data_IF_436936581598
#
_entry.id   IF_436936581598
#
_cell.length_a   1.000
_cell.length_b   1.000
_cell.length_c   1.000
_cell.angle_alpha   90.00
_cell.angle_beta   90.00
_cell.angle_gamma   90.00
#
_symmetry.space_group_name_H-M   'P 1'
#
loop_
_entity.id
_entity.type
_entity.pdbx_description
1 polymer ?
#
# COMPACT_ATOMS: atom_id res chain seq x y z
N UNK A 1 19.17 -16.64 0.48
CA UNK A 1 17.98 -16.76 0.66
C UNK A 1 17.12 -16.45 -0.49
N UNK A 2 16.11 -17.44 -0.54
CA UNK A 2 14.83 -17.14 -1.30
C UNK A 2 13.71 -15.95 -1.27
N UNK A 3 13.06 -15.56 -2.19
CA UNK A 3 11.80 -14.43 -1.98
C UNK A 3 11.13 -15.38 -1.37
N UNK A 4 10.85 -16.24 -1.10
CA UNK A 4 9.87 -17.27 -0.32
C UNK A 4 10.24 -17.17 0.89
N UNK A 5 11.50 -17.70 1.25
CA UNK A 5 11.41 -17.47 2.67
C UNK A 5 11.17 -16.34 3.43
N UNK A 6 11.91 -15.10 2.60
CA UNK A 6 11.49 -13.49 3.23
C UNK A 6 10.13 -13.11 3.82
N UNK A 7 8.63 -13.50 2.50
CA UNK A 7 7.58 -13.95 2.64
C UNK A 7 6.67 -15.20 3.59
N UNK A 8 7.66 -16.18 3.94
CA UNK A 8 7.15 -17.26 4.57
C UNK A 8 6.54 -16.43 6.36
N UNK A 9 5.28 -17.23 6.72
CA UNK A 9 4.83 -16.54 7.87
C UNK A 9 6.22 -17.10 8.96
N UNK A 10 6.31 -16.37 10.03
CA UNK A 10 7.13 -16.39 11.27
C UNK A 10 6.61 -17.66 11.82
N UNK A 11 7.54 -18.49 12.17
CA UNK A 11 7.18 -19.66 13.46
C UNK A 11 6.65 -18.85 14.77
N UNK A 12 5.63 -19.80 15.82
CA UNK A 12 5.20 -19.35 16.69
C UNK A 12 6.52 -18.86 17.87
N UNK A 13 6.75 -18.00 18.65
CA UNK A 13 7.49 -18.21 19.18
C UNK A 13 7.75 -19.36 20.31
N UNK A 14 8.89 -19.75 20.64
CA UNK A 14 9.38 -20.50 21.67
C UNK A 14 9.15 -19.94 22.83
N UNK A 15 9.08 -19.01 23.43
CA UNK A 15 8.94 -18.31 24.76
C UNK A 15 7.50 -17.85 25.10
N UNK A 16 6.70 -18.43 26.09
CA UNK A 16 5.25 -18.35 26.33
C UNK A 16 5.41 -17.35 27.40
N UNK A 17 4.18 -16.91 26.68
CA UNK A 17 4.16 -15.49 27.69
C UNK A 17 3.39 -16.27 29.16
N UNK A 18 3.93 -15.74 30.34
CA UNK A 18 3.22 -15.94 31.92
C UNK A 18 1.74 -15.76 31.92
N UNK A 19 1.03 -16.72 31.93
CA UNK A 19 -0.66 -16.12 32.24
C UNK A 19 -0.62 -15.04 33.11
N UNK A 20 -0.16 -14.57 34.03
CA UNK A 20 -0.72 -13.24 34.56
C UNK A 20 -0.52 -12.39 33.44
N UNK A 21 0.26 -12.49 32.50
CA UNK A 21 0.90 -10.97 31.65
C UNK A 21 0.10 -11.60 30.70
N UNK A 22 -0.20 -12.63 29.96
CA UNK A 22 -0.87 -12.84 28.74
C UNK A 22 -1.98 -11.70 27.97
N UNK A 23 -3.45 -11.49 29.06
CA UNK A 23 -3.75 -10.68 28.71
C UNK A 23 -3.41 -9.12 28.05
N UNK A 24 -2.65 -8.80 29.36
CA UNK A 24 -1.95 -7.34 29.02
C UNK A 24 -0.79 -7.22 27.65
N UNK A 25 -0.10 -8.10 27.39
CA UNK A 25 0.87 -8.42 26.51
C UNK A 25 -0.32 -8.88 24.97
N UNK A 26 -0.86 -9.29 25.12
CA UNK A 26 -2.12 -9.50 23.77
C UNK A 26 -2.52 -8.13 23.50
N UNK A 27 -2.80 -7.27 24.42
CA UNK A 27 -3.70 -6.15 24.00
C UNK A 27 -2.56 -5.12 24.02
N UNK A 28 -1.37 -5.09 24.43
CA UNK A 28 -0.03 -4.14 23.79
C UNK A 28 0.48 -4.83 22.48
N UNK A 29 0.24 -6.16 22.24
CA UNK A 29 0.65 -6.64 20.78
C UNK A 29 -0.55 -6.19 19.85
N UNK A 30 -1.78 -6.34 20.24
CA UNK A 30 -2.62 -5.74 19.24
C UNK A 30 -2.97 -4.28 18.60
N UNK A 31 -2.97 -3.59 19.84
CA UNK A 31 -2.67 -2.04 19.60
C UNK A 31 -1.71 -1.75 18.61
N UNK A 32 -1.09 -2.34 19.13
CA UNK A 32 1.19 -2.10 18.32
C UNK A 32 0.83 -2.74 16.63
N UNK A 33 -0.05 -3.76 16.46
CA UNK A 33 -0.26 -4.05 15.08
C UNK A 33 -1.40 -3.25 14.45
N UNK A 34 -2.07 -3.05 15.23
CA UNK A 34 -3.25 -2.10 14.44
C UNK A 34 -2.69 -0.74 13.90
N UNK A 35 -2.00 0.23 15.26
CA UNK A 35 -1.60 1.63 14.48
C UNK A 35 -0.61 1.12 13.26
N UNK A 36 0.18 0.20 13.56
CA UNK A 36 1.39 -0.42 12.43
C UNK A 36 0.58 -0.23 11.34
N UNK A 37 -0.43 -1.24 10.92
CA UNK A 37 -1.34 -1.50 9.99
C UNK A 37 -1.53 0.21 9.15
N UNK A 38 -2.53 0.56 10.15
CA UNK A 38 -3.22 1.85 9.58
C UNK A 38 -2.39 2.89 10.00
N UNK A 39 -1.44 3.11 9.94
CA UNK A 39 0.07 4.15 9.50
C UNK A 39 0.62 3.69 8.53
N UNK A 40 1.10 2.45 8.01
CA UNK A 40 1.33 1.80 6.47
C UNK A 40 0.25 2.20 5.81
N UNK A 41 -0.88 2.08 6.13
CA UNK A 41 -1.77 2.14 4.94
C UNK A 41 -2.09 3.58 4.72
N UNK A 42 -2.13 4.39 5.38
CA UNK A 42 -2.21 6.43 5.18
C UNK A 42 -0.81 6.50 4.32
N UNK A 43 0.07 5.82 4.62
CA UNK A 43 1.47 6.31 3.73
C UNK A 43 1.01 5.71 2.31
N UNK A 44 0.76 4.64 2.12
CA UNK A 44 -0.12 4.38 0.74
C UNK A 44 -0.67 5.24 0.20
N UNK A 45 -1.96 6.19 0.54
CA UNK A 45 -2.22 7.04 0.39
C UNK A 45 -1.57 8.36 -0.12
N UNK A 46 -0.40 8.73 0.63
CA UNK A 46 0.42 9.77 0.38
C UNK A 46 1.18 9.45 -0.61
N UNK A 47 1.69 8.16 -1.19
CA UNK A 47 2.10 8.05 -2.69
C UNK A 47 1.11 7.28 -3.85
N UNK A 48 -0.12 7.56 -3.09
CA UNK A 48 -1.32 7.76 -4.41
C UNK A 48 -1.65 8.85 -4.90
N UNK A 49 -1.70 9.97 -4.34
CA UNK A 49 -2.09 11.32 -4.06
C UNK A 49 -1.12 11.74 -4.91
N UNK A 50 0.55 12.17 -5.01
CA UNK A 50 1.48 12.57 -5.57
C UNK A 50 0.95 12.67 -7.20
N UNK A 51 0.71 12.13 -7.95
CA UNK A 51 -0.32 12.18 -9.20
C UNK A 51 -1.00 13.61 -9.81
N UNK A 52 -1.70 13.47 -8.42
CA UNK A 52 -3.04 14.61 -8.14
C UNK A 52 -2.60 15.65 -8.28
N UNK A 53 -1.20 15.65 -7.43
CA UNK A 53 -0.21 17.13 -7.53
C UNK A 53 0.17 17.56 -8.26
N UNK A 54 0.92 17.10 -8.93
CA UNK A 54 1.90 16.85 -10.42
C UNK A 54 0.81 17.12 -11.52
N UNK A 55 -0.17 17.00 -11.68
CA UNK A 55 -1.53 16.98 -12.97
C UNK A 55 -1.21 17.86 -13.20
N UNK A 56 -2.14 18.74 -12.69
CA UNK A 56 -1.83 20.62 -12.78
C UNK A 56 -0.32 21.09 -14.04
N UNK A 57 0.53 21.04 -13.07
CA UNK A 57 1.74 21.56 -13.86
C UNK A 57 2.33 21.09 -14.61
N UNK A 58 2.19 19.53 -15.15
CA UNK A 58 2.25 18.76 -16.41
C UNK A 58 1.45 19.54 -17.52
N UNK A 59 0.01 19.35 -16.99
CA UNK A 59 -0.89 19.91 -18.58
C UNK A 59 -0.41 21.55 -18.85
N UNK A 60 -0.12 22.41 -17.49
CA UNK A 60 0.17 24.06 -18.21
C UNK A 60 1.71 23.96 -18.72
N UNK A 61 2.82 22.98 -18.47
CA UNK A 61 3.90 23.41 -19.23
C UNK A 61 3.59 22.23 -20.48
N UNK A 62 2.06 21.86 -21.27
CA UNK A 62 2.50 20.76 -21.78
C UNK A 62 3.19 19.90 -22.00
N UNK A 63 3.54 19.25 -21.05
CA UNK A 63 4.66 17.82 -21.12
C UNK A 63 3.65 16.42 -21.07
N UNK A 64 2.16 16.58 -20.85
CA UNK A 64 0.88 15.53 -20.72
C UNK A 64 -0.33 16.46 -21.48
N UNK A 65 -1.11 15.74 -22.14
CA UNK A 65 -2.41 16.36 -22.10
C UNK A 65 -3.53 15.96 -21.11
N UNK A 66 -4.65 16.13 -20.75
CA UNK A 66 -5.33 15.76 -19.71
C UNK A 66 -6.19 14.44 -20.13
N UNK A 67 -6.28 14.11 -21.62
CA UNK A 67 -6.42 12.59 -21.84
C UNK A 67 -5.23 11.15 -21.49
N UNK A 68 -3.94 12.08 -22.01
CA UNK A 68 -3.03 10.99 -21.11
C UNK A 68 -3.06 10.63 -19.61
N UNK A 69 -2.89 11.85 -19.08
CA UNK A 69 -2.90 11.59 -17.81
C UNK A 69 -4.62 11.10 -17.05
N UNK A 70 -5.69 11.09 -17.91
CA UNK A 70 -6.96 9.97 -17.63
C UNK A 70 -6.28 8.48 -17.74
N UNK A 71 -5.56 8.44 -18.90
CA UNK A 71 -5.01 7.05 -19.46
C UNK A 71 -4.33 6.64 -18.25
N UNK A 72 -3.50 7.80 -17.47
CA UNK A 72 -2.56 7.05 -16.57
C UNK A 72 -2.85 6.61 -15.35
N UNK A 73 -4.32 7.77 -14.85
CA UNK A 73 -4.74 7.25 -13.90
C UNK A 73 -5.82 5.84 -14.13
N UNK A 74 -6.24 5.50 -15.04
CA UNK A 74 -7.07 4.47 -15.58
C UNK A 74 -6.06 3.15 -15.43
N UNK A 75 -5.00 3.06 -15.67
CA UNK A 75 -4.35 2.08 -15.80
C UNK A 75 -3.86 1.79 -13.95
N UNK A 76 -3.77 3.02 -13.44
CA UNK A 76 -3.25 2.26 -12.25
C UNK A 76 -4.77 1.61 -11.74
N UNK A 77 -5.99 2.60 -11.68
CA UNK A 77 -7.32 1.66 -11.30
C UNK A 77 -7.27 0.56 -11.44
N UNK A 78 -7.01 -0.19 -12.77
CA UNK A 78 -7.42 -1.15 -13.72
C UNK A 78 -6.68 -2.02 -12.90
N UNK A 79 -4.68 -2.10 -12.79
CA UNK A 79 -3.77 -2.61 -12.20
C UNK A 79 -4.11 -2.92 -10.71
N UNK A 80 -4.52 -1.63 -10.02
CA UNK A 80 -5.04 -2.07 -8.64
C UNK A 80 -5.99 -2.38 -8.03
N UNK A 81 -6.91 -2.83 -9.30
CA UNK A 81 -8.44 -3.49 -9.19
C UNK A 81 -7.79 -5.19 -9.58
N UNK A 82 -7.51 -5.65 -10.51
CA UNK A 82 -6.43 -6.70 -10.33
C UNK A 82 -5.71 -7.27 -9.20
N UNK A 83 -4.57 -6.22 -9.19
CA UNK A 83 -4.29 -6.54 -7.96
C UNK A 83 -3.99 -6.85 -6.38
N UNK A 84 -5.26 -6.32 -6.46
CA UNK A 84 -6.07 -6.33 -4.59
C UNK A 84 -6.88 -7.77 -5.31
N UNK A 85 -7.29 -8.02 -5.90
CA UNK A 85 -8.22 -9.45 -6.13
C UNK A 85 -7.12 -10.33 -5.55
N UNK A 86 -5.99 -10.61 -6.76
CA UNK A 86 -4.54 -11.54 -6.40
C UNK A 86 -3.93 -11.42 -5.10
N UNK A 87 -2.93 -10.10 -4.72
CA UNK A 87 -2.85 -9.53 -3.35
C UNK A 87 -3.34 -10.39 -2.36
N UNK A 88 -4.62 -10.06 -2.44
CA UNK A 88 -6.05 -10.96 -1.17
C UNK A 88 -5.47 -11.94 -0.88
N UNK A 89 -5.27 -12.83 -2.15
CA UNK A 89 -5.07 -14.61 -1.62
C UNK A 89 -3.64 -14.65 -1.29
N UNK A 90 -2.64 -13.73 -1.79
CA UNK A 90 -1.16 -14.05 -1.55
C UNK A 90 -1.47 -13.50 -0.20
N UNK A 91 -1.86 -12.44 0.47
CA UNK A 91 -1.76 -12.26 1.84
C UNK A 91 -1.91 -12.66 2.89
N UNK A 92 -2.99 -14.18 2.82
CA UNK A 92 -3.07 -14.86 3.88
C UNK A 92 -1.79 -16.09 3.91
N UNK A 93 -1.05 -16.19 3.09
CA UNK A 93 -0.03 -16.90 2.92
C UNK A 93 0.85 -16.36 3.59
N UNK A 94 1.52 -15.18 3.25
CA UNK A 94 2.56 -14.54 3.29
C UNK A 94 2.34 -13.66 5.10
N UNK A 95 3.79 -13.21 5.26
CA UNK A 95 3.98 -12.56 6.70
C UNK A 95 3.53 -11.04 6.42
N UNK A 96 2.23 -10.96 6.71
CA UNK A 96 1.67 -9.55 6.29
C UNK A 96 2.43 -8.39 6.64
N UNK A 97 3.11 -8.40 7.25
CA UNK A 97 4.09 -6.67 7.99
C UNK A 97 5.17 -7.13 7.09
N UNK A 98 5.50 -7.58 6.26
CA UNK A 98 6.61 -8.17 5.14
C UNK A 98 5.96 -7.63 3.86
N UNK A 99 4.92 -7.83 3.42
CA UNK A 99 3.86 -8.11 2.55
C UNK A 99 3.75 -6.64 2.32
N UNK A 100 3.06 -5.84 3.45
CA UNK A 100 2.68 -4.51 3.16
C UNK A 100 4.08 -3.65 3.03
N UNK A 101 5.02 -3.57 3.83
CA UNK A 101 6.37 -2.94 4.09
C UNK A 101 6.99 -3.19 2.45
N UNK A 102 6.84 -3.92 2.08
CA UNK A 102 7.57 -4.10 0.57
C UNK A 102 6.84 -3.45 -0.83
N UNK A 103 5.39 -3.39 -0.86
CA UNK A 103 4.62 -2.99 -1.67
C UNK A 103 4.49 -1.19 -1.27
N UNK A 104 4.58 -0.95 0.15
CA UNK A 104 4.98 0.75 0.07
C UNK A 104 6.48 0.90 -0.45
N UNK A 105 7.32 0.39 0.19
CA UNK A 105 8.47 0.97 -0.19
C UNK A 105 8.94 0.55 -1.98
N UNK A 106 8.32 -0.16 -2.98
CA UNK A 106 8.42 -0.08 -3.58
C UNK A 106 7.29 0.88 -4.74
N UNK A 107 6.36 1.21 -3.72
CA UNK A 107 5.58 2.75 -4.11
C UNK A 107 6.24 3.80 -3.95
N UNK A 108 7.24 3.88 -2.84
CA UNK A 108 7.67 5.05 -3.01
C UNK A 108 8.57 5.33 -3.50
N UNK A 109 9.10 4.51 -3.88
CA UNK A 109 10.56 4.04 -5.33
C UNK A 109 9.82 4.80 -6.32
N UNK A 110 9.09 4.18 -6.90
CA UNK A 110 8.26 4.35 -8.05
C UNK A 110 8.20 6.36 -7.99
N UNK A 111 7.43 6.77 -6.86
CA UNK A 111 6.56 8.02 -7.00
C UNK A 111 8.74 9.32 -6.83
N UNK A 112 9.37 8.12 -6.17
CA UNK A 112 10.79 8.84 -6.54
C UNK A 112 11.28 9.07 -7.61
N UNK A 113 11.25 7.82 -8.47
CA UNK A 113 11.66 7.88 -9.87
C UNK A 113 10.93 9.09 -10.85
N UNK A 114 9.54 8.75 -10.68
CA UNK A 114 8.50 9.60 -11.34
C UNK A 114 8.77 11.30 -11.49
N UNK A 115 9.29 11.60 -9.30
CA UNK A 115 9.75 12.85 -9.49
C UNK A 115 11.06 13.54 -10.41
N UNK A 116 12.08 12.40 -10.10
CA UNK A 116 13.10 12.52 -10.87
C UNK A 116 12.93 12.71 -12.62
N UNK A 117 12.18 12.16 -13.15
CA UNK A 117 11.40 12.15 -14.28
C UNK A 117 11.19 13.71 -15.10
N UNK A 118 10.69 14.00 -14.02
CA UNK A 118 10.16 15.64 -14.42
C UNK A 118 11.51 16.63 -14.11
N UNK A 119 12.24 16.41 -14.19
CA UNK A 119 13.68 17.02 -14.31
C UNK A 119 14.41 16.70 -15.37
N UNK A 120 14.02 16.04 -16.27
CA UNK A 120 14.58 14.66 -17.53
C UNK A 120 14.15 15.16 -18.79
N UNK A 121 14.80 15.90 -19.68
CA UNK A 121 14.10 16.47 -21.32
C UNK A 121 14.23 14.89 -21.91
N UNK A 122 12.67 15.04 -22.26
CA UNK A 122 12.61 13.40 -22.97
C UNK A 122 11.35 13.98 -24.16
N UNK A 123 11.16 13.05 -25.10
CA UNK A 123 10.50 13.29 -25.96
C UNK A 123 9.01 13.11 -25.29
N UNK A 124 8.02 13.60 -25.38
CA UNK A 124 6.55 13.51 -25.17
C UNK A 124 6.18 12.66 -24.90
N UNK A 125 6.27 11.54 -25.93
CA UNK A 125 5.73 9.85 -25.94
C UNK A 125 6.40 8.99 -24.93
N UNK A 126 7.77 9.17 -24.59
CA UNK A 126 8.79 8.51 -23.53
C UNK A 126 8.16 8.12 -22.23
N UNK A 127 8.04 10.26 -22.04
CA UNK A 127 7.49 10.42 -20.23
C UNK A 127 6.03 9.72 -20.51
N UNK A 128 4.80 10.12 -21.24
CA UNK A 128 4.13 9.60 -21.37
C UNK A 128 4.11 7.76 -20.98
N UNK A 129 4.83 7.14 -22.10
CA UNK A 129 4.75 6.26 -21.61
C UNK A 129 5.86 5.59 -20.37
N UNK A 130 6.55 5.72 -19.98
CA UNK A 130 7.13 6.09 -18.41
C UNK A 130 6.57 6.46 -16.99
N UNK A 131 5.39 7.35 -17.22
CA UNK A 131 4.10 7.49 -16.36
C UNK A 131 2.83 6.53 -16.60
N UNK A 132 2.63 5.80 -17.67
CA UNK A 132 1.63 4.70 -18.15
C UNK A 132 2.34 3.81 -16.99
N UNK A 133 3.70 2.95 -17.23
CA UNK A 133 3.97 1.88 -16.60
C UNK A 133 4.44 1.78 -15.24
N UNK A 134 4.89 2.90 -15.16
CA UNK A 134 5.34 3.29 -13.18
C UNK A 134 4.28 3.60 -12.32
N UNK A 135 3.18 3.97 -12.80
CA UNK A 135 1.72 4.14 -12.35
C UNK A 135 1.28 3.13 -12.40
N UNK A 136 1.16 2.22 -13.22
CA UNK A 136 0.63 0.86 -13.46
C UNK A 136 1.38 0.03 -12.28
N UNK A 137 2.78 -0.08 -11.89
CA UNK A 137 3.57 -0.56 -11.23
C UNK A 137 2.68 -0.06 -9.61
N UNK A 138 3.00 0.88 -9.78
CA UNK A 138 2.13 1.71 -8.26
C UNK A 138 1.07 1.66 -7.86
N UNK A 139 -0.01 1.00 -8.87
CA UNK A 139 -1.35 0.53 -8.60
C UNK A 139 -1.20 -1.06 -7.82
N UNK A 140 -0.28 -1.95 -8.39
CA UNK A 140 -0.16 -3.42 -8.27
C UNK A 140 0.23 -3.05 -6.87
N UNK A 141 1.67 -2.48 -6.33
CA UNK A 141 2.14 -2.25 -4.97
C UNK A 141 1.12 -1.52 -4.10
N UNK A 142 0.11 -0.70 -4.55
CA UNK A 142 -0.56 -0.29 -3.89
C UNK A 142 -1.63 -1.26 -3.08
N UNK A 143 -2.06 -2.05 -4.01
CA UNK A 143 -3.14 -3.15 -3.83
C UNK A 143 -2.41 -4.16 -2.58
N UNK A 144 -1.30 -3.92 -1.94
CA UNK A 144 -0.60 -4.66 -1.54
C UNK A 144 -0.93 -4.24 0.31
N UNK A 145 -1.67 -2.78 0.01
CA UNK A 145 -2.02 -2.32 1.51
C UNK A 145 -3.35 -2.58 2.15
N UNK A 146 -4.31 -2.27 1.35
CA UNK A 146 -5.48 -3.23 1.97
C UNK A 146 -6.13 -4.59 2.34
N UNK A 147 -5.72 -5.46 1.58
CA UNK A 147 -6.29 -6.79 2.39
C UNK A 147 -5.26 -7.15 3.27
N UNK A 148 -3.90 -7.20 3.45
CA UNK A 148 -3.39 -7.43 4.66
C UNK A 148 -3.78 -6.84 6.02
N UNK A 149 -4.17 -5.15 5.59
CA UNK A 149 -4.77 -4.66 6.75
C UNK A 149 -6.01 -5.60 6.97
N UNK A 150 -7.02 -5.47 5.98
CA UNK A 150 -8.00 -6.05 6.91
C UNK A 150 -7.87 -8.23 7.56
N UNK A 151 -7.09 -8.40 6.79
CA UNK A 151 -6.75 -9.84 7.34
C UNK A 151 -6.34 -10.13 8.86
N UNK A 152 -5.10 -8.46 8.92
CA UNK A 152 -4.45 -8.44 10.22
C UNK A 152 -5.62 -7.98 11.29
N UNK A 153 -6.79 -7.16 10.84
CA UNK A 153 -7.79 -7.07 11.57
C UNK A 153 -8.79 -7.78 12.00
N UNK A 154 -8.92 -8.73 10.94
CA UNK A 154 -9.71 -10.38 11.52
C UNK A 154 -8.90 -11.45 12.25
N UNK A 155 -7.65 -11.18 11.88
CA UNK A 155 -7.21 -12.13 13.22
C UNK A 155 -6.86 -11.64 14.88
N UNK A 156 -6.65 -10.70 15.14
CA UNK A 156 -6.33 -9.51 16.12
C UNK A 156 -7.67 -9.22 16.65
N UNK A 157 -8.66 -8.95 16.10
CA UNK A 157 -10.09 -8.56 17.00
C UNK A 157 -11.30 -10.00 16.76
N UNK A 158 -11.71 -9.46 18.07
CA UNK A 158 -13.11 -10.27 18.48
C UNK A 158 -14.10 -9.66 17.46
N UNK A 159 -14.77 -10.81 16.74
CA UNK A 159 -15.90 -10.08 15.85
C UNK A 159 -16.87 -8.96 15.94
N UNK A 160 -17.11 -8.94 17.20
CA UNK A 160 -18.15 -7.89 18.36
C UNK A 160 -17.38 -6.53 17.66
N UNK A 161 -15.95 -6.16 17.72
CA UNK A 161 -14.90 -5.17 17.57
C UNK A 161 -14.30 -4.59 16.30
N UNK A 162 -14.42 -5.77 15.14
CA UNK A 162 -14.31 -6.06 13.73
C UNK A 162 -14.64 -4.50 13.25
N UNK A 163 -16.31 -4.35 13.44
CA UNK A 163 -16.41 -3.27 12.68
C UNK A 163 -16.00 -1.79 12.95
N UNK A 164 -16.17 -1.78 14.36
CA UNK A 164 -14.96 -0.17 14.82
C UNK A 164 -13.98 0.01 14.37
N UNK A 165 -13.30 -1.04 14.48
CA UNK A 165 -11.60 -0.87 13.60
C UNK A 165 -11.33 -0.88 12.55
N UNK A 166 -12.31 -1.41 11.95
CA UNK A 166 -12.24 -1.36 10.64
C UNK A 166 -12.68 -0.18 9.66
N UNK A 167 -13.97 0.31 10.88
CA UNK A 167 -14.27 1.59 10.35
C UNK A 167 -13.41 2.87 10.57
N UNK A 168 -12.34 2.76 11.91
CA UNK A 168 -10.75 3.75 11.54
C UNK A 168 -10.28 3.80 10.44
N UNK A 169 -10.02 2.34 10.47
CA UNK A 169 -8.83 1.56 9.48
C UNK A 169 -9.31 2.31 8.25
N UNK A 170 -10.50 2.32 7.98
CA UNK A 170 -11.26 2.59 6.40
C UNK A 170 -11.30 4.20 5.58
N UNK A 171 -11.25 4.90 7.54
CA UNK A 171 -11.43 6.20 7.57
C UNK A 171 -9.84 7.07 7.66
N UNK A 172 -8.63 6.21 7.53
CA UNK A 172 -7.19 6.73 7.41
C UNK A 172 -7.16 7.48 5.84
N UNK A 173 -8.06 6.82 4.51
CA UNK A 173 -7.44 7.70 3.89
C UNK A 173 -7.70 8.75 3.67
N UNK A 174 -8.74 9.36 4.39
CA UNK A 174 -9.21 11.31 4.06
C UNK A 174 -8.22 11.67 5.26
N UNK A 175 -7.36 11.26 6.25
CA UNK A 175 -6.92 12.26 7.11
C UNK A 175 -5.42 12.16 5.99
N UNK A 176 -5.36 11.23 4.29
CA UNK A 176 -3.86 12.02 4.28
C UNK A 176 -4.82 12.24 2.52
N UNK A 177 -5.64 13.15 2.66
CA UNK A 177 -6.65 14.15 1.34
C UNK A 177 -6.59 15.53 2.18
#
# INVERSE_FOLDING_TARGET
MGLYSFYRISKPSAEKVAPEREEMTYKQLRNRTFWGVTVAYSLYYVCRMSLSVVKQPLIDEGVLSAGQLGLIGSALLFVYAVGKFLNGFIADYCNIRRFMATGLFISAVVNLILGVLGFVELPAFLIFVAFAVLWGINGWMQSMGSPPGVISLSRWFPRSKRGTYYSIFSATPYLGE
#
